data_IF_908816844715
#
_entry.id   IF_908816844715
#
_cell.length_a   1.000
_cell.length_b   1.000
_cell.length_c   1.000
_cell.angle_alpha   90.00
_cell.angle_beta   90.00
_cell.angle_gamma   90.00
#
_symmetry.space_group_name_H-M   'P 1'
#
loop_
_entity.id
_entity.type
_entity.pdbx_description
1 polymer ?
#
# COMPACT_ATOMS: atom_id res chain seq x y z
N UNK A 1 -0.74 21.40 18.83
CA UNK A 1 -1.51 21.21 17.73
C UNK A 1 -2.50 22.02 17.74
N UNK A 2 -2.87 23.46 16.27
CA UNK A 2 -3.38 24.17 16.22
C UNK A 2 -4.92 23.61 16.08
N UNK A 3 -5.95 24.17 16.18
CA UNK A 3 -7.20 24.29 15.74
C UNK A 3 -7.32 24.26 14.35
N UNK A 4 -6.78 25.31 13.73
CA UNK A 4 -6.76 25.40 12.05
C UNK A 4 -6.44 24.31 11.29
N UNK A 5 -5.20 22.77 12.05
CA UNK A 5 -4.12 22.08 11.22
C UNK A 5 -5.86 21.05 11.35
N UNK A 6 -6.30 20.80 12.53
CA UNK A 6 -7.53 19.47 12.70
C UNK A 6 -8.70 19.90 12.30
N UNK A 7 -9.03 20.91 12.63
CA UNK A 7 -10.87 21.50 12.10
C UNK A 7 -10.75 22.24 10.96
N UNK A 8 -10.07 22.48 9.97
CA UNK A 8 -10.52 23.22 8.92
C UNK A 8 -10.78 22.55 7.55
N UNK A 9 -11.72 23.07 6.86
CA UNK A 9 -12.04 22.25 5.15
C UNK A 9 -11.29 23.17 4.40
N UNK A 10 -10.47 22.85 3.39
CA UNK A 10 -10.11 23.56 1.93
C UNK A 10 -11.23 23.73 0.78
N UNK A 11 -11.59 25.07 0.66
CA UNK A 11 -12.54 25.08 -0.47
C UNK A 11 -11.38 25.83 -1.66
N UNK A 12 -10.96 24.74 -2.64
CA UNK A 12 -10.19 25.02 -3.59
C UNK A 12 -10.58 25.81 -4.93
N UNK A 13 -11.57 26.54 -5.09
CA UNK A 13 -12.11 27.10 -5.82
C UNK A 13 -11.31 28.78 -5.30
N UNK A 14 -11.58 28.95 -3.90
CA UNK A 14 -10.98 30.57 -3.50
C UNK A 14 -9.60 30.11 -2.84
N UNK A 15 -9.04 28.99 -2.99
CA UNK A 15 -7.58 28.57 -1.66
C UNK A 15 -8.02 29.24 -0.29
N UNK A 16 -9.11 29.02 0.16
CA UNK A 16 -9.66 29.64 1.57
C UNK A 16 -9.25 28.12 2.65
N UNK A 17 -8.81 28.45 3.85
CA UNK A 17 -9.04 27.27 4.72
C UNK A 17 -10.22 27.74 5.88
N UNK A 18 -11.19 27.18 6.13
CA UNK A 18 -12.63 27.66 7.08
C UNK A 18 -13.09 26.74 8.02
N UNK A 19 -12.79 27.24 9.25
CA UNK A 19 -13.67 26.48 10.14
C UNK A 19 -15.14 26.70 9.74
N UNK A 20 -15.86 25.60 9.41
CA UNK A 20 -17.49 25.58 9.48
C UNK A 20 -17.95 24.75 10.79
N UNK A 21 -18.91 25.40 11.39
CA UNK A 21 -19.05 25.08 12.58
C UNK A 21 -20.54 23.84 12.56
N UNK A 22 -20.43 23.36 13.42
CA UNK A 22 -20.93 22.05 13.48
C UNK A 22 -20.17 20.97 12.74
N UNK A 23 -20.05 21.11 11.75
CA UNK A 23 -19.28 20.05 10.56
C UNK A 23 -18.05 19.99 11.53
N UNK A 24 -17.25 20.94 11.87
CA UNK A 24 -16.03 20.57 12.65
C UNK A 24 -16.31 19.42 13.87
N UNK A 25 -17.44 19.42 14.15
CA UNK A 25 -17.35 18.44 15.01
C UNK A 25 -17.68 16.61 14.65
N UNK A 26 -18.28 16.52 13.44
CA UNK A 26 -17.83 15.26 12.92
C UNK A 26 -17.01 14.19 12.94
N UNK A 27 -16.77 13.59 13.47
CA UNK A 27 -15.18 12.21 13.64
C UNK A 27 -15.48 11.62 12.61
N UNK A 28 -13.63 11.00 12.48
CA UNK A 28 -13.29 10.45 11.30
C UNK A 28 -13.63 8.88 11.60
N UNK A 29 -14.32 8.39 10.17
CA UNK A 29 -14.02 6.72 10.31
C UNK A 29 -13.48 6.09 9.25
N UNK A 30 -12.54 4.64 9.22
CA UNK A 30 -12.31 4.52 8.54
C UNK A 30 -13.93 4.04 6.90
N UNK A 31 -14.18 3.36 7.57
CA UNK A 31 -15.60 2.98 6.83
C UNK A 31 -16.94 4.02 7.99
N UNK A 32 -16.77 5.21 6.90
CA UNK A 32 -17.76 6.44 7.44
C UNK A 32 -19.30 6.07 6.80
N UNK A 33 -20.22 6.16 7.50
CA UNK A 33 -21.44 6.28 7.15
C UNK A 33 -21.87 7.31 6.59
N UNK A 34 -21.01 8.52 6.31
CA UNK A 34 -21.94 10.32 5.94
C UNK A 34 -20.49 10.23 4.64
N UNK A 35 -20.64 11.38 3.52
CA UNK A 35 -19.97 12.07 2.95
C UNK A 35 -19.97 13.54 2.98
N UNK A 36 -19.45 15.05 2.73
CA UNK A 36 -19.49 15.63 2.68
C UNK A 36 -19.12 16.26 1.32
N UNK A 37 -19.75 17.50 0.79
CA UNK A 37 -19.41 17.85 -0.41
C UNK A 37 -19.38 19.89 -0.37
N UNK A 38 -18.61 20.30 -0.72
CA UNK A 38 -18.51 21.92 -0.52
C UNK A 38 -18.87 22.06 -2.03
N UNK A 39 -19.85 22.88 -2.25
CA UNK A 39 -20.37 23.68 -3.31
C UNK A 39 -19.50 24.35 -4.05
N UNK A 40 -19.50 25.12 -5.12
CA UNK A 40 -18.83 26.54 -6.00
C UNK A 40 -19.02 27.45 -5.15
N UNK A 41 -20.49 27.75 -4.40
CA UNK A 41 -20.83 28.95 -3.32
C UNK A 41 -20.56 29.01 -2.30
N UNK A 42 -19.17 27.93 -1.82
CA UNK A 42 -18.73 28.06 -0.70
C UNK A 42 -19.58 26.71 0.08
N UNK A 43 -21.21 26.42 0.38
CA UNK A 43 -21.74 25.75 1.04
C UNK A 43 -21.64 24.27 1.29
N UNK A 44 -21.58 23.88 2.35
CA UNK A 44 -20.76 22.62 2.85
C UNK A 44 -22.16 21.66 2.97
N UNK A 45 -22.37 21.11 2.66
CA UNK A 45 -23.35 19.54 2.87
C UNK A 45 -22.71 18.14 3.04
N UNK A 46 -23.79 17.81 3.98
CA UNK A 46 -23.49 16.60 5.06
C UNK A 46 -24.49 15.49 4.44
N UNK A 47 -23.97 14.39 3.66
CA UNK A 47 -24.82 13.74 2.96
C UNK A 47 -24.69 12.06 3.82
N UNK A 48 -25.72 11.39 4.42
CA UNK A 48 -25.82 10.05 4.55
C UNK A 48 -25.65 9.24 3.84
N UNK A 49 -24.66 8.08 3.75
CA UNK A 49 -24.18 7.21 2.59
C UNK A 49 -25.33 6.33 2.95
N UNK A 50 -25.69 5.98 3.56
CA UNK A 50 -27.31 5.13 3.96
C UNK A 50 -27.69 5.11 5.08
N UNK A 51 -28.41 3.97 5.64
CA UNK A 51 -29.78 4.24 6.73
C UNK A 51 -28.26 4.57 7.94
N UNK A 52 -28.69 5.91 9.06
CA UNK A 52 -28.17 5.36 10.41
C UNK A 52 -28.99 5.49 10.94
N UNK A 53 -28.43 4.67 11.88
CA UNK A 53 -29.57 3.94 13.06
C UNK A 53 -29.67 5.74 14.74
N UNK A 54 -31.12 5.79 15.56
CA UNK A 54 -30.99 6.50 16.13
C UNK A 54 -29.94 6.21 17.37
N UNK A 55 -29.06 6.66 17.37
CA UNK A 55 -27.77 7.09 18.45
C UNK A 55 -26.40 6.62 17.98
N UNK A 56 -26.55 6.40 16.42
CA UNK A 56 -25.17 5.73 15.67
C UNK A 56 -24.70 6.99 15.44
N UNK A 57 -23.27 7.38 15.90
CA UNK A 57 -22.82 8.40 14.93
C UNK A 57 -22.42 8.69 13.60
N UNK A 58 -22.68 9.86 13.74
CA UNK A 58 -22.37 10.22 12.13
C UNK A 58 -20.84 10.67 11.74
N UNK A 59 -20.31 10.05 11.11
CA UNK A 59 -18.56 10.07 10.47
C UNK A 59 -18.40 10.40 9.19
N UNK A 60 -17.20 11.08 8.96
CA UNK A 60 -16.97 10.94 7.53
C UNK A 60 -15.00 10.44 7.31
N UNK A 61 -14.53 10.35 5.79
CA UNK A 61 -13.21 10.24 5.89
C UNK A 61 -12.65 11.69 5.93
N UNK A 62 -11.80 12.20 7.05
CA UNK A 62 -10.98 13.62 6.83
C UNK A 62 -9.99 12.92 5.57
N UNK A 63 -9.09 12.12 5.50
CA UNK A 63 -8.29 11.62 4.24
C UNK A 63 -8.11 10.52 4.30
N UNK A 64 -7.43 10.07 3.38
CA UNK A 64 -7.19 8.58 3.10
C UNK A 64 -5.66 8.76 2.69
N UNK A 65 -5.06 9.36 4.15
CA UNK A 65 -3.59 8.94 4.41
C UNK A 65 -3.22 7.86 5.81
N UNK A 66 -1.82 7.74 5.79
CA UNK A 66 -1.43 6.87 6.56
C UNK A 66 -1.33 7.29 8.10
N UNK A 67 -2.25 6.07 8.83
CA UNK A 67 -1.48 6.62 10.80
C UNK A 67 -0.79 7.36 11.22
N UNK A 68 0.34 7.08 10.58
CA UNK A 68 1.43 8.43 11.38
C UNK A 68 1.09 9.79 10.91
N UNK A 69 0.24 9.83 9.76
CA UNK A 69 0.27 11.15 9.43
C UNK A 69 -1.37 11.95 10.18
N UNK A 70 -2.48 10.96 10.38
CA UNK A 70 -3.08 10.68 11.25
C UNK A 70 -2.84 11.35 12.72
N UNK A 71 -2.09 10.32 13.28
CA UNK A 71 -1.11 10.77 14.62
C UNK A 71 -0.96 12.26 14.39
N UNK A 72 0.06 13.10 13.82
CA UNK A 72 0.62 13.77 13.61
C UNK A 72 -0.47 15.10 13.43
N UNK A 73 -1.33 14.69 12.49
CA UNK A 73 -2.38 15.79 12.37
C UNK A 73 -3.80 15.80 13.08
N UNK A 74 -4.38 14.99 13.87
CA UNK A 74 -5.14 14.55 14.55
C UNK A 74 -4.99 14.03 15.67
N UNK A 75 -4.12 13.08 16.35
CA UNK A 75 -3.77 13.02 17.79
C UNK A 75 -3.98 11.59 17.59
N UNK A 76 -4.55 11.02 16.50
CA UNK A 76 -5.43 9.30 16.72
C UNK A 76 -4.88 8.81 15.47
N UNK A 77 -4.80 7.22 16.05
CA UNK A 77 -4.53 6.36 14.98
C UNK A 77 -5.55 5.56 15.20
N UNK A 78 -5.78 4.97 13.99
CA UNK A 78 -6.85 3.70 13.92
C UNK A 78 -7.06 2.48 13.88
N UNK A 79 -6.97 1.29 14.39
CA UNK A 79 -7.30 0.39 14.65
C UNK A 79 -7.85 -0.60 13.61
N UNK A 80 -7.72 -0.95 12.53
CA UNK A 80 -8.85 -1.54 11.60
C UNK A 80 -8.32 -1.55 10.14
N UNK A 81 -9.19 -2.08 8.99
CA UNK A 81 -8.47 -2.42 8.12
C UNK A 81 -9.12 -0.73 7.05
N UNK A 82 -8.35 -0.53 6.54
CA UNK A 82 -8.77 0.55 5.48
C UNK A 82 -7.82 1.11 5.22
N UNK A 83 -7.41 2.31 4.30
CA UNK A 83 -6.54 3.25 3.63
C UNK A 83 -5.40 3.57 4.65
N UNK A 84 -5.46 3.84 5.78
CA UNK A 84 -4.54 4.38 6.91
C UNK A 84 -3.91 3.24 7.33
N UNK A 85 -3.90 2.05 7.14
CA UNK A 85 -3.02 1.24 7.37
C UNK A 85 -2.23 1.28 5.96
N UNK A 86 -1.46 1.66 6.02
CA UNK A 86 0.04 2.07 4.80
C UNK A 86 1.11 2.87 5.32
N UNK A 87 2.09 2.99 4.83
CA UNK A 87 3.63 3.38 5.47
C UNK A 87 3.94 4.56 4.48
N UNK A 88 4.25 5.47 4.27
CA UNK A 88 4.72 6.42 3.00
C UNK A 88 6.14 5.81 3.06
N UNK A 89 6.58 5.91 2.05
CA UNK A 89 8.37 5.58 2.44
C UNK A 89 9.04 6.32 0.90
N UNK A 90 10.05 6.33 1.35
CA UNK A 90 11.01 7.24 -0.11
C UNK A 90 11.92 5.63 -0.18
N UNK A 91 12.00 5.55 -1.96
CA UNK A 91 12.93 4.90 -2.25
C UNK A 91 13.52 5.47 -2.97
N UNK A 92 15.28 4.93 -2.85
CA UNK A 92 16.44 6.04 -3.54
C UNK A 92 17.08 4.67 -3.83
N UNK A 93 17.43 4.78 -5.58
CA UNK A 93 18.64 3.78 -6.24
C UNK A 93 20.10 4.08 -6.06
N UNK A 94 20.14 5.08 -5.47
CA UNK A 94 21.80 5.67 -5.72
C UNK A 94 22.78 4.93 -5.23
N UNK A 95 22.71 3.63 -4.18
CA UNK A 95 23.76 2.79 -4.56
C UNK A 95 23.98 1.87 -5.80
N UNK A 96 22.93 1.89 -7.05
CA UNK A 96 23.45 1.38 -7.88
C UNK A 96 24.08 2.07 -8.85
N UNK A 97 24.91 1.37 -10.23
CA UNK A 97 25.57 1.88 -10.88
C UNK A 97 24.33 2.63 -12.18
N UNK A 98 25.08 3.79 -12.42
CA UNK A 98 24.18 4.89 -13.27
C UNK A 98 22.67 5.32 -12.23
N UNK A 99 22.45 5.18 -11.47
CA UNK A 99 21.27 5.76 -10.67
C UNK A 99 21.45 6.98 -10.18
N UNK A 100 20.55 7.99 -10.68
CA UNK A 100 20.94 9.53 -10.24
C UNK A 100 19.94 9.28 -8.86
N UNK A 101 20.89 10.05 -8.11
CA UNK A 101 20.32 10.14 -7.05
C UNK A 101 18.38 10.32 -6.90
N UNK A 102 17.61 9.49 -7.49
CA UNK A 102 15.87 10.09 -7.46
C UNK A 102 15.78 9.21 -6.45
N UNK A 103 14.41 9.78 -5.88
CA UNK A 103 14.25 9.19 -4.78
C UNK A 103 12.85 9.34 -5.09
N UNK A 104 11.89 7.85 -5.42
CA UNK A 104 10.55 7.85 -5.34
C UNK A 104 9.57 7.99 -4.21
N UNK A 105 8.79 8.60 -4.07
CA UNK A 105 8.18 8.11 -2.95
C UNK A 105 6.78 6.86 -3.09
N UNK A 106 6.80 6.31 -2.09
CA UNK A 106 5.58 5.05 -1.99
C UNK A 106 5.17 5.24 -1.44
N UNK A 107 3.54 4.13 -1.53
CA UNK A 107 2.84 4.34 -0.12
C UNK A 107 2.48 2.62 -0.22
N UNK A 108 2.51 2.24 0.72
CA UNK A 108 2.68 0.72 0.93
C UNK A 108 1.33 0.45 1.64
N UNK A 109 0.42 -0.48 1.69
CA UNK A 109 -1.00 -0.45 2.10
C UNK A 109 -0.67 -1.86 2.31
N UNK A 110 -1.63 -2.18 3.63
CA UNK A 110 -1.70 -3.12 4.67
C UNK A 110 -1.77 -4.31 4.55
N UNK A 111 -1.63 -4.96 2.77
CA UNK A 111 -1.73 -6.15 1.98
C UNK A 111 -0.41 -6.31 1.42
N UNK A 112 0.56 -5.45 1.90
CA UNK A 112 2.06 -5.17 1.46
C UNK A 112 2.15 -4.24 -0.26
N UNK A 113 0.73 -4.42 -0.60
CA UNK A 113 0.65 -3.62 -2.22
C UNK A 113 1.17 -2.24 -2.45
N UNK A 114 1.80 -1.86 -3.48
CA UNK A 114 2.21 -0.58 -3.58
C UNK A 114 1.03 -0.03 -4.35
N UNK A 115 0.47 1.39 -4.11
CA UNK A 115 -0.63 2.09 -4.21
C UNK A 115 0.01 3.01 -5.75
N UNK A 116 1.19 3.59 -5.56
CA UNK A 116 1.78 4.41 -6.33
C UNK A 116 3.15 3.95 -7.13
N UNK A 117 2.39 2.67 -8.06
CA UNK A 117 3.83 1.89 -8.93
C UNK A 117 3.90 2.51 -10.45
N UNK A 118 3.35 3.60 -10.96
CA UNK A 118 3.53 4.45 -12.10
C UNK A 118 4.96 5.20 -12.14
N UNK A 119 5.49 5.94 -11.19
CA UNK A 119 6.50 6.66 -10.66
C UNK A 119 7.85 5.30 -10.22
N UNK A 120 7.74 4.46 -9.69
CA UNK A 120 8.16 3.26 -9.74
C UNK A 120 8.77 2.81 -11.24
N UNK A 121 7.58 2.30 -11.70
CA UNK A 121 7.79 2.30 -13.43
C UNK A 121 8.87 2.83 -13.73
N UNK A 122 8.65 3.94 -13.88
CA UNK A 122 9.27 5.15 -14.97
C UNK A 122 10.82 4.79 -14.66
N UNK A 123 11.20 5.04 -13.06
CA UNK A 123 12.63 5.28 -12.35
C UNK A 123 12.69 4.01 -13.21
N UNK A 124 12.23 2.56 -12.85
CA UNK A 124 13.01 1.16 -13.42
C UNK A 124 12.75 1.36 -14.92
N UNK A 125 12.35 2.22 -15.87
CA UNK A 125 12.78 1.61 -17.09
C UNK A 125 13.97 2.86 -17.38
N UNK A 126 14.37 3.92 -17.00
CA UNK A 126 15.12 5.36 -16.82
C UNK A 126 16.52 4.59 -16.44
N UNK A 127 16.55 3.57 -15.03
CA UNK A 127 17.78 3.42 -15.05
C UNK A 127 18.20 1.34 -15.66
N UNK A 128 17.19 1.26 -16.01
CA UNK A 128 17.33 -0.38 -17.20
C UNK A 128 17.77 -1.43 -15.94
N UNK A 129 17.39 -1.25 -14.42
CA UNK A 129 17.88 -2.54 -13.98
C UNK A 129 16.84 -3.75 -14.37
N UNK A 130 17.48 -4.49 -13.54
CA UNK A 130 16.98 -6.01 -13.73
C UNK A 130 15.71 -6.39 -12.72
N UNK A 131 14.95 -7.02 -12.93
CA UNK A 131 14.05 -6.99 -11.99
C UNK A 131 14.34 -7.76 -10.64
N UNK A 132 15.56 -8.64 -9.98
CA UNK A 132 16.53 -9.20 -9.44
C UNK A 132 17.39 -8.14 -8.54
N UNK A 133 17.52 -7.02 -9.32
CA UNK A 133 18.74 -6.00 -8.55
C UNK A 133 17.69 -5.24 -8.22
N UNK A 134 16.14 -4.69 -8.80
CA UNK A 134 15.29 -4.00 -8.19
C UNK A 134 14.83 -4.64 -6.89
N UNK A 135 14.40 -5.95 -7.08
CA UNK A 135 13.79 -6.52 -6.04
C UNK A 135 14.95 -6.77 -4.47
N UNK A 136 15.91 -7.08 -4.83
CA UNK A 136 17.36 -6.81 -3.64
C UNK A 136 17.18 -5.58 -3.31
N UNK A 137 17.41 -4.30 -3.83
CA UNK A 137 17.60 -2.81 -3.22
C UNK A 137 16.33 -2.66 -2.78
N UNK A 138 15.13 -3.20 -2.91
CA UNK A 138 13.74 -2.94 -2.20
C UNK A 138 13.70 -3.47 -1.29
N UNK A 139 14.45 -5.21 -0.73
CA UNK A 139 14.17 -5.50 0.39
C UNK A 139 15.59 -5.26 1.25
N UNK A 140 16.16 -4.26 0.85
CA UNK A 140 17.53 -4.12 1.93
C UNK A 140 16.83 -2.46 2.23
N UNK A 141 16.33 -2.08 1.64
CA UNK A 141 15.97 -0.49 1.85
C UNK A 141 14.85 -0.91 3.12
N UNK A 142 13.59 -1.49 2.54
CA UNK A 142 12.33 -2.40 3.54
C UNK A 142 13.04 -2.79 4.67
N UNK A 143 14.07 -3.81 4.93
CA UNK A 143 14.33 -4.10 6.00
C UNK A 143 15.44 -3.26 6.71
N UNK A 144 16.00 -2.23 6.53
CA UNK A 144 16.40 -1.39 7.43
C UNK A 144 15.39 0.01 7.65
N UNK A 145 14.08 0.44 7.05
CA UNK A 145 13.44 1.06 7.88
C UNK A 145 12.30 0.31 8.49
N UNK A 146 12.06 -1.09 8.34
CA UNK A 146 11.63 -2.54 9.46
C UNK A 146 12.27 -2.76 10.85
N UNK A 147 13.89 -2.91 10.70
CA UNK A 147 14.69 -2.70 11.62
C UNK A 147 14.74 -1.02 12.83
N UNK A 148 14.11 -0.06 11.54
CA UNK A 148 14.34 1.38 12.61
C UNK A 148 13.15 1.37 14.02
N UNK A 149 11.81 0.86 12.88
CA UNK A 149 10.43 1.03 13.73
C UNK A 149 10.46 -0.11 14.58
N UNK A 150 11.02 -1.16 14.53
CA UNK A 150 11.41 -2.58 15.73
C UNK A 150 12.39 -2.05 16.67
N UNK A 151 13.28 -0.87 16.34
CA UNK A 151 13.89 -0.14 16.98
C UNK A 151 13.51 1.19 18.35
N UNK A 152 12.37 1.41 17.52
CA UNK A 152 11.46 2.53 17.94
C UNK A 152 10.88 2.16 19.49
N UNK A 153 11.52 3.12 20.51
CA UNK A 153 10.59 2.81 22.26
C UNK A 153 8.96 3.48 22.03
N UNK A 154 8.35 2.95 22.65
CA UNK A 154 6.67 3.66 22.27
C UNK A 154 5.98 2.99 23.69
N UNK A 155 7.15 2.64 24.96
CA UNK A 155 5.91 2.03 25.94
C UNK A 155 5.17 2.73 26.39
N UNK A 156 5.12 4.05 26.59
CA UNK A 156 4.58 4.93 27.19
C UNK A 156 3.20 5.80 26.45
N UNK A 157 2.85 5.68 25.12
CA UNK A 157 2.28 6.19 24.12
C UNK A 157 1.48 5.15 23.76
N UNK A 158 0.37 4.87 24.27
CA UNK A 158 -0.28 3.37 23.59
C UNK A 158 -0.55 3.86 21.73
N UNK A 159 -0.94 5.13 21.48
CA UNK A 159 -0.94 5.36 20.05
C UNK A 159 0.27 5.13 19.27
N UNK A 160 1.08 5.44 19.62
CA UNK A 160 2.64 5.36 19.30
C UNK A 160 3.03 3.93 18.94
N UNK A 161 2.63 3.33 20.20
CA UNK A 161 2.62 1.53 20.02
C UNK A 161 2.03 0.97 19.32
N UNK A 162 0.84 1.63 18.89
CA UNK A 162 -0.42 0.69 18.06
C UNK A 162 0.28 1.22 16.65
N UNK A 163 1.06 2.89 15.88
CA UNK A 163 1.33 2.69 14.71
C UNK A 163 2.25 2.17 14.64
N UNK A 164 3.55 1.71 15.67
CA UNK A 164 4.61 0.85 15.25
C UNK A 164 4.15 -0.52 14.60
N UNK A 165 3.52 -0.90 15.51
CA UNK A 165 2.84 -2.43 15.50
C UNK A 165 2.49 -2.28 14.20
N UNK A 166 1.42 -1.62 13.39
CA UNK A 166 0.77 -1.89 12.51
C UNK A 166 1.75 -1.42 11.25
N UNK A 167 2.63 -0.35 11.45
CA UNK A 167 3.76 0.02 10.54
C UNK A 167 4.73 -0.92 10.35
N UNK A 168 5.08 -2.25 11.35
CA UNK A 168 5.74 -3.39 10.89
C UNK A 168 5.19 -4.16 10.55
N UNK A 169 3.98 -4.59 10.69
CA UNK A 169 3.24 -5.42 10.18
C UNK A 169 2.95 -5.26 8.13
N UNK A 170 2.72 -3.71 8.22
CA UNK A 170 2.64 -3.60 7.00
C UNK A 170 4.05 -3.93 5.98
N UNK A 171 4.92 -3.47 6.82
CA UNK A 171 6.46 -3.27 6.50
C UNK A 171 6.90 -5.19 5.65
N UNK A 172 6.27 -6.03 6.67
CA UNK A 172 6.57 -7.55 6.35
C UNK A 172 6.05 -7.92 5.75
N UNK A 173 4.61 -7.68 5.77
CA UNK A 173 3.25 -8.25 4.34
C UNK A 173 4.27 -7.78 3.09
N UNK A 174 4.97 -6.49 3.17
CA UNK A 174 5.05 -6.03 1.80
C UNK A 174 6.88 -7.17 1.05
N UNK A 175 7.54 -7.22 2.41
CA UNK A 175 8.61 -8.21 2.43
C UNK A 175 8.20 -9.18 1.91
N UNK A 176 7.15 -9.78 2.29
CA UNK A 176 6.87 -11.24 1.89
C UNK A 176 6.35 -11.16 0.64
N UNK A 177 5.69 -10.72 0.31
CA UNK A 177 4.90 -10.07 -1.20
C UNK A 177 5.97 -9.97 -2.09
N UNK A 178 7.11 -9.51 -1.76
CA UNK A 178 8.91 -8.86 -2.90
C UNK A 178 9.24 -10.39 -2.97
N UNK A 179 9.47 -11.11 -1.46
CA UNK A 179 10.23 -12.37 -1.72
C UNK A 179 9.33 -13.28 -2.29
N UNK A 180 7.96 -13.46 -2.49
CA UNK A 180 6.93 -14.30 -3.33
C UNK A 180 7.11 -14.07 -5.03
N UNK A 181 7.65 -12.55 -4.92
CA UNK A 181 7.87 -12.43 -6.71
C UNK A 181 9.31 -12.90 -6.90
N UNK A 182 10.09 -12.55 -6.54
CA UNK A 182 11.60 -13.45 -6.66
C UNK A 182 11.21 -14.90 -7.26
N UNK A 183 10.98 -15.61 -6.20
CA UNK A 183 10.93 -17.01 -6.04
C UNK A 183 9.89 -17.41 -7.47
N UNK A 184 8.82 -16.81 -7.87
CA UNK A 184 8.02 -17.17 -9.13
C UNK A 184 9.08 -16.70 -10.07
N UNK A 185 9.95 -15.62 -9.98
CA UNK A 185 10.94 -15.07 -11.21
C UNK A 185 11.58 -15.96 -11.56
N UNK A 186 12.43 -16.54 -10.33
CA UNK A 186 13.41 -17.34 -10.54
C UNK A 186 12.25 -18.83 -11.00
N UNK A 187 11.40 -19.44 -11.04
CA UNK A 187 11.29 -20.28 -11.40
C UNK A 187 10.93 -20.39 -12.63
N UNK A 188 10.00 -19.43 -12.69
CA UNK A 188 9.95 -19.37 -14.33
C UNK A 188 11.09 -18.94 -15.33
N UNK A 189 12.23 -18.24 -14.81
CA UNK A 189 13.86 -18.47 -15.33
C UNK A 189 13.80 -20.32 -15.61
N UNK A 190 14.30 -20.61 -14.53
CA UNK A 190 14.09 -22.04 -14.50
C UNK A 190 13.59 -22.75 -15.30
N UNK A 191 12.48 -22.68 -15.17
CA UNK A 191 11.54 -23.43 -16.10
C UNK A 191 11.87 -23.01 -17.68
N UNK A 192 11.63 -21.99 -18.08
CA UNK A 192 12.47 -21.62 -19.60
C UNK A 192 13.88 -22.09 -19.95
N UNK A 193 14.88 -22.33 -18.97
CA UNK A 193 15.72 -22.96 -18.98
C UNK A 193 15.64 -24.59 -19.25
N UNK A 194 14.96 -25.09 -18.81
CA UNK A 194 14.80 -26.47 -18.39
C UNK A 194 14.08 -26.95 -19.86
N UNK A 195 13.28 -26.20 -20.93
CA UNK A 195 12.69 -26.79 -22.12
C UNK A 195 11.60 -26.86 -21.81
N UNK A 196 10.72 -27.56 -22.59
CA UNK A 196 9.70 -27.96 -23.13
C UNK A 196 9.73 -29.65 -22.11
N UNK A 197 9.05 -30.25 -21.71
CA UNK A 197 9.03 -31.55 -21.15
C UNK A 197 9.10 -32.39 -22.40
N UNK A 198 10.12 -33.44 -22.40
CA UNK A 198 10.32 -33.78 -23.12
C UNK A 198 8.94 -35.20 -23.60
N UNK A 199 8.78 -34.98 -24.68
CA UNK A 199 7.41 -35.20 -25.74
C UNK A 199 7.41 -37.06 -25.36
N UNK A 200 6.27 -37.06 -25.02
CA UNK A 200 5.93 -38.58 -24.17
C UNK A 200 6.32 -39.28 -25.40
N UNK A 201 7.67 -39.66 -25.72
CA UNK A 201 8.04 -41.29 -27.17
C UNK A 201 6.53 -42.16 -27.06
N UNK A 202 6.05 -41.93 -27.90
CA UNK A 202 4.78 -43.08 -28.22
C UNK A 202 5.44 -44.29 -28.78
N UNK A 203 5.36 -44.89 -27.85
CA UNK A 203 6.24 -46.44 -28.00
C UNK A 203 5.16 -46.86 -28.47
N UNK A 204 5.21 -46.50 -29.83
CA UNK A 204 5.22 -47.95 -31.29
C UNK A 204 4.62 -49.36 -30.74
N UNK A 205 3.97 -49.42 -30.09
CA UNK A 205 3.60 -50.67 -29.62
C UNK A 205 3.92 -52.01 -31.72
N UNK A 206 4.87 -52.23 -31.47
CA UNK A 206 4.61 -53.40 -32.63
C UNK A 206 4.19 -54.07 -31.92
N UNK A 207 3.18 -54.34 -32.35
CA UNK A 207 1.71 -55.94 -32.65
C UNK A 207 1.89 -56.22 -33.68
N UNK A 208 2.72 -57.23 -34.26
CA UNK A 208 2.39 -58.75 -34.55
C UNK A 208 1.60 -59.29 -35.49
N UNK A 209 2.70 -59.74 -36.78
CA UNK A 209 2.37 -60.53 -37.59
C UNK A 209 1.47 -61.86 -37.07
N UNK A 210 0.24 -62.07 -36.99
CA UNK A 210 0.36 -63.60 -37.29
C UNK A 210 -0.82 -64.56 -37.06
N UNK A 211 -1.81 -65.04 -37.80
CA UNK A 211 -2.90 -66.02 -37.60
C UNK A 211 -4.38 -65.42 -37.87
N UNK A 212 -5.43 -66.08 -38.14
CA UNK A 212 -5.45 -67.76 -38.88
C UNK A 212 -6.73 -67.29 -39.82
N UNK A 213 -6.81 -68.50 -40.17
CA UNK A 213 -7.10 -68.73 -41.82
C UNK A 213 -8.82 -69.40 -41.53
N UNK A 214 -9.87 -69.35 -42.25
CA UNK A 214 -11.27 -70.19 -41.80
C UNK A 214 -11.95 -68.63 -42.69
#
# INVERSE_FOLDING_TARGET
MYAVDSRTVYWHPAQVRALVPYFDFVNHSACPNSRWIMNSDGSLRLLATGHIEIGEEVTITYDSIPNARLLVTYGFVLEGEGPHRSVDMNLSFGQLPDALNEVVQVQILGNGALRRRAPLLQLLRSLRLSEASLAEGLVQQVSAELEQWQATDAREDGRLALLIRMSIEVLQNFLQQVSSWIQEAQLKSIMAALGPPPEAVEVRSASEDSQDSG
#
